data_IF_028675240279
#
_entry.id   IF_028675240279
#
_cell.length_a   1.000
_cell.length_b   1.000
_cell.length_c   1.000
_cell.angle_alpha   90.00
_cell.angle_beta   90.00
_cell.angle_gamma   90.00
#
_symmetry.space_group_name_H-M   'P 1'
#
loop_
_entity.id
_entity.type
_entity.pdbx_description
1 polymer ?
#
# COMPACT_ATOMS: atom_id res chain seq x y z
N UNK A 1 -1.47 15.49 -18.61
CA UNK A 1 -2.47 14.24 -18.59
C UNK A 1 -3.48 14.93 -17.44
N UNK A 2 -5.01 14.37 -17.27
CA UNK A 2 -6.14 14.52 -16.27
C UNK A 2 -5.81 13.71 -14.90
N UNK A 3 -5.89 14.27 -13.93
CA UNK A 3 -5.93 13.52 -12.83
C UNK A 3 -7.30 13.73 -12.30
N UNK A 4 -7.13 12.92 -10.95
CA UNK A 4 -8.44 12.84 -10.29
C UNK A 4 -7.89 12.98 -8.88
N UNK A 5 -8.15 13.51 -7.60
CA UNK A 5 -7.73 13.73 -6.41
C UNK A 5 -8.30 12.29 -5.80
N UNK A 6 -7.43 10.99 -4.93
CA UNK A 6 -8.07 9.88 -4.72
C UNK A 6 -7.45 9.64 -3.42
N UNK A 7 -8.29 8.86 -2.23
CA UNK A 7 -7.58 8.31 -0.90
C UNK A 7 -6.88 7.53 -1.19
N UNK A 8 -5.50 7.44 -0.23
CA UNK A 8 -5.09 6.88 0.20
C UNK A 8 -5.12 6.44 1.89
N UNK A 9 -5.34 5.36 1.91
CA UNK A 9 -5.79 4.82 3.39
C UNK A 9 -4.52 4.32 3.52
N UNK A 10 -4.59 4.22 4.71
CA UNK A 10 -3.17 3.83 5.30
C UNK A 10 -3.87 2.90 6.36
N UNK A 11 -3.44 1.35 6.38
CA UNK A 11 -4.75 0.74 7.54
C UNK A 11 -2.66 -0.03 7.84
N UNK A 12 -2.32 -0.04 9.31
CA UNK A 12 -1.35 -1.09 9.93
C UNK A 12 -1.79 -2.32 10.06
N UNK A 13 -0.84 -3.36 9.75
CA UNK A 13 -1.00 -4.56 10.21
C UNK A 13 -0.51 -5.00 11.29
N UNK A 14 -0.68 -4.40 12.27
CA UNK A 14 -0.35 -4.84 13.69
C UNK A 14 -1.60 -5.49 14.71
N UNK A 15 -1.26 -5.53 15.13
CA UNK A 15 -2.26 -6.70 16.36
C UNK A 15 -2.39 -5.51 17.84
N UNK A 16 -1.39 -4.58 17.23
CA UNK A 16 -1.34 -3.14 18.65
C UNK A 16 -2.36 -1.43 18.51
N UNK A 17 -2.98 -1.56 17.76
CA UNK A 17 -3.35 -0.88 17.37
C UNK A 17 -3.14 0.71 16.78
N UNK A 18 -2.21 1.00 16.15
CA UNK A 18 -1.85 1.56 14.95
C UNK A 18 -3.42 2.25 14.48
N UNK A 19 -3.46 3.33 14.47
CA UNK A 19 -4.74 4.00 14.17
C UNK A 19 -4.84 3.86 12.32
N UNK A 20 -5.84 3.41 11.71
CA UNK A 20 -6.00 3.84 10.33
C UNK A 20 -5.82 5.67 9.68
N UNK A 21 -5.17 6.10 9.03
CA UNK A 21 -4.89 7.59 8.35
C UNK A 21 -4.91 7.73 6.60
N UNK A 22 -5.52 8.99 6.60
CA UNK A 22 -5.60 9.03 5.35
C UNK A 22 -5.20 10.48 4.80
N UNK A 23 -4.44 10.07 3.31
CA UNK A 23 -3.86 11.27 2.37
C UNK A 23 -4.78 11.45 1.30
N UNK A 24 -4.74 12.49 0.51
CA UNK A 24 -5.80 12.41 -1.15
C UNK A 24 -4.49 12.73 -1.87
N UNK A 25 -4.09 12.35 -2.87
CA UNK A 25 -2.73 12.44 -3.84
C UNK A 25 -3.72 12.38 -5.45
N UNK A 26 -3.20 13.51 -6.45
CA UNK A 26 -3.32 12.93 -7.42
C UNK A 26 -3.22 11.59 -8.27
N UNK A 27 -3.95 11.33 -9.32
CA UNK A 27 -3.81 9.99 -9.82
C UNK A 27 -3.90 10.05 -10.78
N UNK A 28 -3.53 9.36 -12.16
CA UNK A 28 -4.38 9.92 -13.79
C UNK A 28 -5.22 9.15 -13.68
N UNK A 29 -6.50 10.11 -14.24
CA UNK A 29 -7.43 9.06 -14.18
C UNK A 29 -7.95 8.09 -15.64
N UNK A 30 -6.58 7.71 -15.99
CA UNK A 30 -6.75 6.91 -16.90
C UNK A 30 -6.33 5.62 -16.16
N UNK A 31 -6.08 5.18 -14.78
CA UNK A 31 -6.20 4.30 -13.75
C UNK A 31 -7.98 4.40 -13.35
N UNK A 32 -8.50 5.28 -13.33
CA UNK A 32 -10.14 4.86 -13.26
C UNK A 32 -10.65 3.92 -14.17
N UNK A 33 -10.71 2.79 -14.21
CA UNK A 33 -11.19 1.86 -14.63
C UNK A 33 -12.22 0.84 -14.44
N UNK A 34 -12.97 0.38 -14.65
CA UNK A 34 -13.67 -0.47 -14.54
C UNK A 34 -13.38 -2.09 -14.51
N UNK A 35 -13.64 -2.66 -13.02
CA UNK A 35 -12.92 -3.91 -12.35
C UNK A 35 -12.38 -5.08 -13.39
N UNK A 36 -13.15 -5.07 -14.27
CA UNK A 36 -12.34 -5.79 -15.59
C UNK A 36 -11.76 -5.62 -16.54
N UNK A 37 -11.37 -4.18 -16.42
CA UNK A 37 -9.84 -3.43 -16.91
C UNK A 37 -8.35 -3.95 -15.77
N UNK A 38 -8.85 -4.27 -14.49
CA UNK A 38 -8.08 -3.87 -13.54
C UNK A 38 -6.59 -5.33 -13.68
N UNK A 39 -6.83 -6.32 -13.85
CA UNK A 39 -6.62 -7.55 -14.14
C UNK A 39 -5.46 -7.67 -15.51
N UNK A 40 -5.97 -6.52 -16.52
CA UNK A 40 -4.99 -6.60 -17.56
C UNK A 40 -3.75 -6.16 -16.86
N UNK A 41 -2.70 -6.92 -18.05
CA UNK A 41 -1.12 -6.33 -17.78
C UNK A 41 -0.95 -4.91 -17.96
N UNK A 42 -1.07 -4.46 -18.99
CA UNK A 42 -0.90 -2.68 -18.95
C UNK A 42 -1.74 -2.37 -18.04
N UNK A 43 -2.99 -2.54 -17.82
CA UNK A 43 -3.51 -2.07 -16.52
C UNK A 43 -2.41 -1.94 -15.33
N UNK A 44 -2.28 -2.91 -14.92
CA UNK A 44 -1.02 -3.23 -13.59
C UNK A 44 0.34 -2.92 -13.44
N UNK A 45 0.79 -2.69 -14.87
CA UNK A 45 2.05 -2.12 -15.36
C UNK A 45 1.90 -0.35 -14.69
N UNK A 46 0.98 -0.12 -15.64
CA UNK A 46 0.83 1.61 -15.48
C UNK A 46 0.42 2.08 -13.94
N UNK A 47 -0.59 1.11 -13.03
CA UNK A 47 -0.41 1.20 -11.66
C UNK A 47 0.47 1.13 -10.61
N UNK A 48 1.30 0.32 -11.28
CA UNK A 48 2.59 -0.32 -10.33
C UNK A 48 3.38 0.95 -10.90
N UNK A 49 3.72 1.41 -12.56
CA UNK A 49 4.54 2.63 -12.70
C UNK A 49 4.20 3.81 -11.66
N UNK A 50 3.26 4.27 -11.32
CA UNK A 50 2.43 5.36 -11.36
C UNK A 50 2.51 5.58 -9.76
N UNK A 51 2.25 4.18 -9.02
CA UNK A 51 2.29 3.97 -7.42
C UNK A 51 3.62 3.83 -7.38
N UNK A 52 4.95 3.21 -7.37
CA UNK A 52 6.48 2.96 -7.38
C UNK A 52 6.99 4.65 -7.22
N UNK A 53 6.51 5.64 -7.89
CA UNK A 53 6.65 7.44 -7.43
C UNK A 53 5.86 7.84 -6.14
N UNK A 54 4.91 7.45 -5.65
CA UNK A 54 4.03 8.04 -5.01
C UNK A 54 4.21 7.46 -3.66
N UNK A 55 4.17 6.11 -3.16
CA UNK A 55 4.28 5.47 -2.26
C UNK A 55 5.62 5.71 -1.27
N UNK A 56 6.51 5.92 -2.02
CA UNK A 56 7.83 6.02 -1.08
C UNK A 56 8.09 7.49 -0.06
N UNK A 57 7.31 8.08 -0.50
CA UNK A 57 7.16 9.12 -0.01
C UNK A 57 6.69 9.36 1.42
N UNK A 58 5.74 8.15 1.56
CA UNK A 58 5.11 8.12 3.01
C UNK A 58 5.56 7.08 3.86
N UNK A 59 7.21 6.53 3.56
CA UNK A 59 7.88 5.63 4.25
C UNK A 59 8.26 6.25 5.45
N UNK A 60 8.51 7.33 5.98
CA UNK A 60 8.88 7.57 7.12
C UNK A 60 7.72 7.76 8.09
N UNK A 61 6.71 8.30 7.10
CA UNK A 61 5.66 8.33 8.25
C UNK A 61 4.85 6.82 8.46
N UNK A 62 4.78 6.14 7.74
CA UNK A 62 4.44 4.94 7.84
C UNK A 62 4.89 3.82 8.97
N UNK A 63 6.77 3.92 8.73
CA UNK A 63 7.31 3.26 10.06
C UNK A 63 7.51 4.42 11.89
N UNK A 64 6.78 5.75 11.55
CA UNK A 64 6.81 6.38 12.91
C UNK A 64 4.89 5.83 13.49
N UNK A 65 3.84 5.43 12.06
CA UNK A 65 2.83 5.15 12.74
C UNK A 65 2.35 3.48 13.10
N UNK A 66 2.86 2.57 12.32
CA UNK A 66 3.36 0.97 12.00
C UNK A 66 3.32 0.45 13.40
N UNK A 67 3.71 1.03 14.50
CA UNK A 67 3.52 0.39 16.14
C UNK A 67 5.29 0.47 16.55
N UNK A 68 5.64 -0.27 17.08
CA UNK A 68 6.94 -0.59 17.86
C UNK A 68 7.59 -2.42 17.51
N UNK A 69 6.19 -2.77 17.18
CA UNK A 69 6.45 -4.57 17.06
C UNK A 69 6.73 -4.97 15.72
N UNK A 70 7.40 -6.04 15.26
CA UNK A 70 7.04 -6.80 13.90
C UNK A 70 5.67 -7.18 14.13
N UNK A 71 4.97 -7.38 13.06
CA UNK A 71 3.62 -8.18 12.53
C UNK A 71 3.91 -9.92 13.07
N UNK A 72 4.99 -10.18 12.14
CA UNK A 72 5.59 -11.55 12.05
C UNK A 72 6.10 -12.08 13.16
N UNK A 73 7.18 -11.63 14.17
CA UNK A 73 7.72 -12.23 15.22
C UNK A 73 7.43 -11.33 16.73
N UNK A 74 7.04 -10.51 16.43
CA UNK A 74 6.98 -9.26 17.81
C UNK A 74 8.09 -8.38 18.26
N UNK A 75 9.30 -8.50 17.58
CA UNK A 75 10.24 -8.13 17.63
C UNK A 75 10.39 -6.82 17.46
N UNK A 76 11.29 -5.77 17.93
CA UNK A 76 11.73 -4.46 17.83
C UNK A 76 11.36 -4.25 15.97
N UNK A 77 10.84 -3.53 15.83
CA UNK A 77 10.35 -2.85 14.15
C UNK A 77 11.86 -2.03 13.77
N UNK A 78 12.16 -2.26 12.91
CA UNK A 78 13.02 -1.25 11.93
C UNK A 78 13.07 -0.53 10.76
N UNK A 79 11.43 -1.34 9.93
CA UNK A 79 11.29 -0.59 8.65
C UNK A 79 9.87 -1.07 8.45
N UNK A 80 8.89 -0.35 7.98
CA UNK A 80 7.49 -1.18 7.56
C UNK A 80 7.95 -1.08 5.95
N UNK A 81 6.91 -2.16 5.60
CA UNK A 81 6.80 -2.76 4.34
C UNK A 81 5.55 -2.68 3.87
N UNK A 82 5.39 -1.78 2.78
CA UNK A 82 3.83 -1.13 2.04
C UNK A 82 3.59 -1.47 1.02
N UNK A 83 2.21 -1.69 0.91
CA UNK A 83 1.77 -3.14 -0.22
C UNK A 83 0.19 -2.08 -0.35
N UNK A 84 0.44 -1.20 -1.83
CA UNK A 84 -0.88 -0.54 -2.14
C UNK A 84 -1.71 -1.67 -2.78
N UNK A 85 -2.96 -1.17 -2.70
CA UNK A 85 -3.62 -2.36 -3.51
C UNK A 85 -5.39 -0.88 -4.16
N UNK A 86 -5.76 -1.19 -5.34
CA UNK A 86 -5.59 -0.46 -5.90
C UNK A 86 -7.68 -0.95 -5.42
N UNK A 87 -8.80 0.18 -5.31
CA UNK A 87 -9.93 0.16 -5.27
C UNK A 87 -10.49 1.39 -6.00
N UNK A 88 -10.02 1.54 -7.30
CA UNK A 88 -10.42 2.50 -8.12
C UNK A 88 -11.50 2.33 -9.03
N UNK A 89 -11.57 0.76 -9.18
CA UNK A 89 -13.07 0.71 -9.91
C UNK A 89 -14.27 0.90 -8.72
N UNK A 90 -13.73 1.28 -7.63
CA UNK A 90 -15.80 1.60 -7.00
C UNK A 90 -16.05 3.11 -7.24
N UNK A 91 -17.34 2.74 -8.28
CA UNK A 91 -17.76 4.13 -8.95
C UNK A 91 -17.85 5.38 -8.46
N UNK A 92 -18.33 5.55 -7.13
CA UNK A 92 -18.54 6.65 -6.33
C UNK A 92 -17.67 7.58 -5.12
N UNK A 93 -16.79 6.44 -4.90
CA UNK A 93 -15.47 6.22 -3.93
C UNK A 93 -14.66 5.71 -4.03
N UNK A 94 -13.75 5.79 -5.03
CA UNK A 94 -12.55 5.73 -5.65
C UNK A 94 -11.78 5.52 -4.73
N UNK A 95 -10.68 4.92 -4.53
CA UNK A 95 -9.42 4.78 -3.22
C UNK A 95 -8.12 3.78 -3.72
N UNK A 96 -6.87 4.20 -3.12
CA UNK A 96 -6.46 3.29 -2.53
C UNK A 96 -6.16 3.05 -1.06
N UNK A 97 -5.77 1.69 -0.98
CA UNK A 97 -5.93 0.97 0.82
C UNK A 97 -4.11 0.51 0.49
N UNK A 98 -2.99 1.06 1.18
CA UNK A 98 -2.07 0.69 1.71
C UNK A 98 -1.53 -0.13 2.94
N UNK A 99 -1.71 -1.36 2.57
CA UNK A 99 -1.17 -1.82 4.10
C UNK A 99 0.22 -2.01 4.37
N UNK A 100 0.32 -0.90 5.67
CA UNK A 100 1.47 -0.95 6.33
C UNK A 100 1.79 -1.93 7.28
N UNK A 101 2.93 -2.67 6.52
CA UNK A 101 3.41 -3.95 7.55
C UNK A 101 4.68 -3.66 8.66
N UNK A 102 4.78 -3.81 9.79
CA UNK A 102 5.93 -3.42 10.47
C UNK A 102 6.45 -4.29 10.24
N UNK A 103 7.97 -4.55 10.19
CA UNK A 103 9.04 -5.54 9.84
C UNK A 103 10.20 -5.42 11.13
N UNK A 104 10.52 -6.45 11.81
CA UNK A 104 11.77 -6.34 11.50
C UNK A 104 13.33 -6.93 10.90
N UNK A 105 14.09 -6.38 11.61
CA UNK A 105 15.55 -6.21 10.43
C UNK A 105 15.99 -7.60 9.96
N UNK A 106 15.17 -8.59 10.50
CA UNK A 106 15.20 -10.47 10.39
C UNK A 106 15.03 -10.89 8.99
N UNK A 107 16.43 -11.20 8.13
CA UNK A 107 15.86 -11.43 6.77
C UNK A 107 14.88 -12.75 6.79
N UNK A 108 14.22 -13.40 7.68
CA UNK A 108 12.94 -14.09 7.75
C UNK A 108 11.91 -13.11 7.37
N UNK A 109 11.46 -12.56 8.43
CA UNK A 109 10.69 -11.58 8.42
C UNK A 109 10.33 -10.40 7.05
N UNK A 110 11.47 -10.01 6.34
CA UNK A 110 11.44 -9.54 5.16
C UNK A 110 11.27 -10.06 4.22
N UNK A 111 11.44 -11.29 3.76
CA UNK A 111 11.35 -12.36 2.98
C UNK A 111 10.00 -12.80 3.11
N UNK A 112 8.85 -12.55 4.28
CA UNK A 112 8.03 -13.38 4.59
C UNK A 112 6.63 -12.26 3.93
N UNK A 113 7.52 -10.94 4.56
CA UNK A 113 6.51 -9.34 3.45
C UNK A 113 6.87 -9.20 2.16
N UNK A 114 7.98 -9.81 1.63
CA UNK A 114 7.64 -10.07 0.27
C UNK A 114 6.90 -10.89 -0.32
N UNK A 115 7.19 -11.99 0.16
CA UNK A 115 5.82 -12.92 -0.58
C UNK A 115 4.53 -12.56 -0.27
N UNK A 116 4.09 -12.09 0.58
CA UNK A 116 2.39 -11.78 1.03
C UNK A 116 2.66 -10.28 0.15
N UNK A 117 3.11 -9.41 -0.57
CA UNK A 117 3.55 -8.78 -1.79
C UNK A 117 3.25 -9.06 -2.60
N UNK A 118 3.71 -10.38 -2.87
CA UNK A 118 3.82 -11.04 -4.42
C UNK A 118 2.39 -11.99 -4.39
N UNK A 119 1.93 -12.48 -3.12
CA UNK A 119 0.89 -12.99 -2.90
C UNK A 119 -0.42 -11.90 -3.50
N UNK A 120 -0.28 -10.73 -2.71
CA UNK A 120 -1.32 -9.27 -2.80
C UNK A 120 -1.73 -9.13 -4.63
N UNK A 121 0.11 -8.90 -5.09
CA UNK A 121 0.39 -8.22 -6.14
C UNK A 121 -0.60 -9.32 -7.61
N UNK A 122 -0.93 -10.60 -7.31
CA UNK A 122 -0.93 -11.72 -8.14
C UNK A 122 -2.77 -11.78 -8.11
#
# INVERSE_FOLDING_TARGET
MATRPIPFRFTPLNNSGGSEWTHTHPIPTSLIVPPYLQNTPVYQEQFRSTISSIIPQFQSECDAKAGAHCCNCNGTICSSVLTPCSYLHVPNEPFINVFVQPICDAPVCKNAARLIMQEIMN
#
